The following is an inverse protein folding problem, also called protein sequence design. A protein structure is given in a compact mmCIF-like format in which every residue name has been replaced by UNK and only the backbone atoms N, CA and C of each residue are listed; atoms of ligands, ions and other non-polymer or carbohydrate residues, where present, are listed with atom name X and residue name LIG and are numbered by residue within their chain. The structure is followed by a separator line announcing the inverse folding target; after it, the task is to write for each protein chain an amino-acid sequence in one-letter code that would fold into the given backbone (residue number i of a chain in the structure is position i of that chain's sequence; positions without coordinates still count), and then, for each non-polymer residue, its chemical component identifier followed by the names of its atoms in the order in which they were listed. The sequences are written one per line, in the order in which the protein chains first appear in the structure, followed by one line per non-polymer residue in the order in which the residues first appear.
data_IF_434970537565
#
_entry.id   IF_434970537565
#
_cell.length_a   1.000
_cell.length_b   1.000
_cell.length_c   1.000
_cell.angle_alpha   90.00
_cell.angle_beta   90.00
_cell.angle_gamma   90.00
#
_symmetry.space_group_name_H-M   'P 1'
#
loop_
_entity.id
_entity.type
_entity.pdbx_description
1 polymer ?
#
# COMPACT_ATOMS: atom_id res chain seq x y z
N UNK A 1 -0.45 5.01 -2.31
CA UNK A 1 0.25 4.78 -3.99
C UNK A 1 0.72 5.83 -4.61
N UNK A 2 1.87 5.61 -5.14
CA UNK A 2 2.93 6.88 -6.16
C UNK A 2 2.89 6.56 -7.09
N UNK A 3 2.12 7.74 -8.23
CA UNK A 3 2.17 7.43 -9.56
C UNK A 3 1.38 6.19 -10.43
N UNK A 4 0.37 5.49 -9.79
CA UNK A 4 0.14 4.26 -9.84
C UNK A 4 -0.13 4.33 -11.74
N UNK A 5 -0.01 3.09 -12.44
CA UNK A 5 -0.11 3.40 -14.07
C UNK A 5 -1.02 2.24 -14.42
N UNK A 6 -1.87 1.00 -13.36
CA UNK A 6 -1.71 0.03 -14.11
C UNK A 6 -3.70 0.02 -12.92
N UNK A 7 -4.94 0.49 -13.52
CA UNK A 7 -5.96 1.03 -13.34
C UNK A 7 -6.38 -0.68 -12.35
N UNK A 8 -6.09 -2.08 -13.31
CA UNK A 8 -6.31 -2.77 -12.30
C UNK A 8 -5.80 -3.39 -10.79
N UNK A 9 -4.37 -3.17 -10.80
CA UNK A 9 -3.93 -2.89 -9.37
C UNK A 9 -4.18 -2.08 -8.45
N UNK A 10 -4.54 -0.74 -9.14
CA UNK A 10 -5.28 0.31 -7.69
C UNK A 10 -6.58 -0.13 -7.55
N UNK A 11 -7.10 -1.02 -8.59
CA UNK A 11 -8.50 -1.57 -8.42
C UNK A 11 -8.76 -2.57 -6.98
N UNK A 12 -7.58 -3.68 -6.66
CA UNK A 12 -7.40 -4.74 -6.39
C UNK A 12 -7.11 -3.61 -4.91
N UNK A 13 -6.02 -2.86 -5.33
CA UNK A 13 -5.44 -2.51 -4.37
C UNK A 13 -6.62 -1.38 -3.14
N UNK A 14 -7.47 -1.04 -3.71
CA UNK A 14 -8.98 0.14 -3.50
C UNK A 14 -9.82 -1.40 -2.64
N UNK A 15 -10.18 -2.41 -3.32
CA UNK A 15 -10.34 -3.51 -2.49
C UNK A 15 -10.15 -4.25 -1.33
N UNK A 16 -8.60 -4.35 -1.48
CA UNK A 16 -7.88 -4.57 0.06
C UNK A 16 -8.59 -3.64 1.26
N UNK A 17 -8.09 -2.23 0.39
CA UNK A 17 -7.97 -1.27 1.64
C UNK A 17 -9.49 -1.31 2.38
N UNK A 18 -10.40 -1.24 1.08
CA UNK A 18 -12.40 -1.45 1.59
C UNK A 18 -12.43 -2.58 2.91
N UNK A 19 -11.69 -3.65 2.64
CA UNK A 19 -12.38 -4.67 3.55
C UNK A 19 -11.15 -4.48 4.95
N UNK A 20 -9.81 -4.19 5.07
CA UNK A 20 -9.22 -4.23 5.92
C UNK A 20 -9.63 -2.49 6.50
N UNK A 21 -10.16 -2.02 6.34
CA UNK A 21 -10.39 -0.18 7.03
C UNK A 21 -9.24 0.51 6.46
N UNK A 22 -8.54 0.24 6.20
CA UNK A 22 -7.02 0.92 5.64
C UNK A 22 -7.10 2.29 4.35
N UNK A 23 -6.45 3.54 4.73
CA UNK A 23 -7.00 4.85 3.71
C UNK A 23 -6.07 4.39 2.65
N UNK A 24 -6.72 4.59 1.36
CA UNK A 24 -5.92 4.99 0.25
C UNK A 24 -5.67 6.33 -0.20
N UNK A 25 -3.80 6.56 -0.22
CA UNK A 25 -3.31 7.33 -1.02
C UNK A 25 -3.72 7.69 -2.29
N UNK A 26 -3.94 8.69 -2.93
CA UNK A 26 -3.45 8.48 -4.38
C UNK A 26 -2.30 9.62 -4.86
N UNK A 27 -1.38 9.53 -5.05
CA UNK A 27 -0.62 10.14 -5.37
C UNK A 27 -0.16 10.55 -7.07
N UNK A 28 -0.36 11.76 -7.13
CA UNK A 28 -0.44 11.76 -8.56
C UNK A 28 0.75 12.30 -9.54
N UNK A 29 1.57 12.43 -11.08
CA UNK A 29 0.41 12.00 -11.81
C UNK A 29 0.04 10.05 -11.78
N UNK A 30 -1.58 10.44 -12.12
CA UNK A 30 -2.18 8.59 -12.21
C UNK A 30 -2.03 8.44 -13.88
N UNK A 31 -1.84 7.10 -14.15
CA UNK A 31 -1.55 6.53 -15.39
C UNK A 31 -2.91 6.18 -16.20
N UNK A 32 -3.92 6.40 -15.18
CA UNK A 32 -5.66 6.36 -15.78
C UNK A 32 -6.50 7.87 -15.21
N UNK A 33 -7.96 7.17 -15.74
CA UNK A 33 -9.04 7.98 -14.92
C UNK A 33 -9.73 7.41 -13.91
N UNK A 34 -9.69 7.91 -12.77
CA UNK A 34 -10.27 7.21 -11.66
C UNK A 34 -11.74 8.04 -11.49
N UNK A 35 -12.23 8.63 -12.60
CA UNK A 35 -13.63 8.77 -12.77
C UNK A 35 -14.82 7.57 -12.50
N UNK A 36 -15.36 7.61 -12.01
CA UNK A 36 -16.73 6.74 -11.65
C UNK A 36 -17.09 5.72 -12.30
N UNK A 37 -16.84 6.00 -13.86
CA UNK A 37 -16.53 4.96 -14.80
C UNK A 37 -16.17 4.11 -14.76
N UNK A 38 -14.95 4.72 -14.98
CA UNK A 38 -13.30 3.63 -14.97
C UNK A 38 -13.75 3.02 -13.84
N UNK A 39 -13.53 2.57 -12.62
CA UNK A 39 -14.05 2.68 -11.21
C UNK A 39 -14.77 1.67 -11.66
N UNK A 40 -16.32 2.07 -11.75
CA UNK A 40 -17.07 0.87 -11.79
C UNK A 40 -17.12 -0.11 -12.85
N UNK A 41 -16.32 -0.31 -13.80
CA UNK A 41 -15.96 -1.05 -14.98
C UNK A 41 -15.12 -1.92 -14.72
N UNK A 42 -14.27 -1.80 -13.33
CA UNK A 42 -13.42 -2.33 -12.38
C UNK A 42 -14.39 -3.47 -11.92
N UNK A 43 -15.67 -3.39 -11.47
CA UNK A 43 -16.31 -4.26 -10.68
C UNK A 43 -16.19 -3.98 -9.33
N UNK A 44 -15.82 -2.33 -8.92
CA UNK A 44 -15.62 -1.72 -7.64
C UNK A 44 -17.05 -1.07 -7.03
N UNK A 45 -17.81 -1.80 -6.34
CA UNK A 45 -18.98 -1.87 -5.53
C UNK A 45 -18.39 -1.66 -4.06
N UNK A 46 -17.17 -1.35 -4.11
CA UNK A 46 -16.46 -0.90 -2.59
C UNK A 46 -16.19 0.43 -2.51
N UNK A 47 -16.26 1.17 -3.99
CA UNK A 47 -15.69 2.72 -4.02
C UNK A 47 -16.11 3.34 -3.25
N UNK A 48 -17.00 3.56 -2.78
CA UNK A 48 -18.54 4.32 -1.31
C UNK A 48 -17.93 3.97 0.18
N UNK A 49 -17.13 2.87 0.01
CA UNK A 49 -16.93 2.89 1.38
C UNK A 49 -15.29 2.82 1.74
N UNK A 50 -14.80 3.73 0.65
CA UNK A 50 -13.24 3.43 0.31
C UNK A 50 -13.01 5.04 0.82
N UNK A 51 -11.87 4.64 2.19
CA UNK A 51 -11.44 6.46 2.60
C UNK A 51 -10.20 6.59 1.81
N UNK A 52 -10.33 7.56 0.86
CA UNK A 52 -9.76 7.66 -0.12
C UNK A 52 -9.08 9.67 -0.06
N UNK A 53 -7.21 9.57 -0.10
CA UNK A 53 -6.86 11.08 0.11
C UNK A 53 -6.09 10.81 -1.30
N UNK A 54 -6.54 11.96 -2.57
CA UNK A 54 -5.40 12.38 -3.67
C UNK A 54 -4.40 13.32 -3.25
N UNK A 55 -3.35 13.30 -3.78
CA UNK A 55 -2.45 14.57 -3.77
C UNK A 55 -1.25 14.40 -4.51
N UNK A 56 -1.47 16.44 -5.20
CA UNK A 56 -1.21 16.76 -6.19
C UNK A 56 0.33 15.73 -6.73
N UNK A 57 1.12 15.78 -5.77
CA UNK A 57 2.62 15.24 -5.81
C UNK A 57 3.49 14.33 -5.28
N UNK A 58 4.35 13.21 -5.23
CA UNK A 58 4.88 12.65 -3.84
C UNK A 58 5.43 13.73 -2.73
N UNK A 59 6.13 15.05 -3.33
CA UNK A 59 6.67 15.88 -2.30
C UNK A 59 5.39 16.92 -1.36
N UNK A 60 4.32 16.59 -2.44
CA UNK A 60 3.18 17.45 -1.56
C UNK A 60 2.60 16.51 -0.47
N UNK A 61 2.39 15.02 -0.74
CA UNK A 61 1.98 14.07 0.21
C UNK A 61 3.28 13.69 1.83
N UNK A 62 4.42 14.14 1.18
CA UNK A 62 5.61 14.21 2.36
C UNK A 62 5.86 14.84 2.88
N UNK A 63 5.67 16.41 2.57
CA UNK A 63 5.04 17.78 3.37
C UNK A 63 4.22 17.47 4.27
N UNK A 64 2.87 16.39 4.00
CA UNK A 64 1.90 16.75 4.95
C UNK A 64 2.59 15.63 5.73
N UNK A 65 2.41 14.81 5.35
CA UNK A 65 2.78 13.36 6.41
C UNK A 65 3.89 12.94 6.75
N UNK A 66 5.03 13.99 6.62
CA UNK A 66 6.65 13.99 7.45
C UNK A 66 7.51 12.79 7.59
N UNK A 67 7.81 11.74 6.88
CA UNK A 67 8.58 10.54 6.86
C UNK A 67 9.26 10.31 8.46
N UNK A 68 10.34 11.66 8.87
CA UNK A 68 10.42 11.52 9.76
C UNK A 68 10.00 11.76 11.40
N UNK A 69 8.83 12.42 11.13
CA UNK A 69 7.36 12.29 11.98
C UNK A 69 7.11 11.03 12.48
N UNK A 70 6.28 10.46 11.38
CA UNK A 70 5.24 9.32 11.21
C UNK A 70 6.11 8.21 10.98
N UNK A 71 5.19 6.66 11.00
CA UNK A 71 6.03 5.08 11.10
C UNK A 71 5.85 5.22 9.50
N UNK A 72 6.59 5.74 8.68
CA UNK A 72 6.55 5.54 7.29
C UNK A 72 7.54 4.90 6.42
N UNK A 73 6.88 3.62 5.80
CA UNK A 73 7.91 2.51 5.26
C UNK A 73 7.96 2.63 3.54
N UNK A 74 8.89 2.34 2.92
CA UNK A 74 8.68 2.44 1.62
C UNK A 74 9.14 1.16 1.27
N UNK A 75 8.28 0.42 0.39
CA UNK A 75 7.94 -0.91 0.21
C UNK A 75 8.99 -1.14 -1.45
N UNK A 76 9.95 -1.58 -1.40
CA UNK A 76 11.00 -1.90 -2.77
C UNK A 76 11.39 -2.77 -2.84
N UNK A 77 11.73 -3.99 -4.36
CA UNK A 77 12.58 -4.41 -4.48
C UNK A 77 14.12 -3.98 -3.87
N UNK A 78 14.72 -3.23 -3.51
CA UNK A 78 15.69 -3.00 -3.25
C UNK A 78 16.05 -2.54 -2.18
N UNK A 79 15.00 -2.50 -0.85
CA UNK A 79 15.19 -2.42 0.04
C UNK A 79 16.06 -3.63 1.03
N UNK A 80 16.55 -3.26 2.10
CA UNK A 80 17.51 -4.25 3.18
C UNK A 80 16.95 -4.68 4.15
N UNK A 81 15.62 -4.59 4.60
CA UNK A 81 15.14 -4.58 5.77
C UNK A 81 13.67 -5.88 5.28
N UNK A 82 13.90 -6.93 5.62
CA UNK A 82 12.75 -7.75 5.29
C UNK A 82 10.82 -6.88 5.88
N UNK A 83 9.87 -6.96 5.52
CA UNK A 83 8.87 -6.28 6.12
C UNK A 83 8.35 -6.90 7.47
N UNK A 84 8.69 -8.44 7.50
CA UNK A 84 8.81 -8.95 8.77
C UNK A 84 9.42 -8.43 10.02
N UNK A 85 10.40 -8.11 10.07
CA UNK A 85 11.56 -7.85 10.64
C UNK A 85 11.23 -6.40 11.02
N UNK A 86 10.45 -5.71 10.91
CA UNK A 86 9.48 -4.64 11.15
C UNK A 86 8.73 -4.99 12.57
N UNK A 87 8.92 -4.62 13.69
CA UNK A 87 7.66 -3.99 14.71
C UNK A 87 6.71 -3.41 14.91
N UNK A 88 5.79 -3.56 13.95
CA UNK A 88 4.07 -2.78 13.76
C UNK A 88 3.39 -2.98 14.69
N UNK A 89 3.54 -3.43 16.08
CA UNK A 89 2.43 -3.89 17.25
C UNK A 89 2.40 -2.48 17.67
N UNK A 90 3.45 -1.60 18.50
CA UNK A 90 3.02 -0.70 18.44
C UNK A 90 2.94 1.04 18.29
N UNK A 91 2.38 0.69 16.93
CA UNK A 91 2.59 1.99 15.82
C UNK A 91 1.32 1.76 15.57
N UNK A 92 0.60 3.15 16.23
CA UNK A 92 -0.90 3.35 16.06
C UNK A 92 -1.41 3.70 14.78
N UNK A 93 -0.70 4.27 14.18
CA UNK A 93 -0.84 4.99 12.31
C UNK A 93 0.60 4.13 11.47
N UNK A 94 0.38 3.46 10.62
CA UNK A 94 1.61 2.96 9.79
C UNK A 94 1.22 3.28 8.30
N UNK A 95 2.12 3.87 7.51
CA UNK A 95 2.16 4.24 6.06
C UNK A 95 2.91 3.49 5.39
N UNK A 96 2.56 2.62 4.40
CA UNK A 96 3.46 2.02 3.62
C UNK A 96 3.37 2.70 2.08
N UNK A 97 4.56 3.38 1.23
CA UNK A 97 4.24 3.10 -0.11
C UNK A 97 4.66 2.95 -1.10
N UNK A 98 4.25 2.58 -1.93
CA UNK A 98 4.66 1.94 -3.11
C UNK A 98 4.67 2.93 -4.58
N UNK A 99 5.26 2.36 -5.28
CA UNK A 99 5.87 3.02 -6.28
C UNK A 99 4.87 2.11 -7.46
N UNK A 100 4.65 3.58 -8.69
CA UNK A 100 4.68 3.01 -9.73
C UNK A 100 5.41 1.25 -10.38
N UNK A 101 4.26 0.92 -11.21
CA UNK A 101 4.52 -0.60 -11.66
C UNK A 101 5.79 -0.76 -12.21
N UNK A 102 6.36 0.12 -13.40
CA UNK A 102 7.60 0.43 -14.16
C UNK A 102 8.88 0.40 -13.42
N UNK A 103 8.74 1.67 -12.55
CA UNK A 103 9.94 2.40 -11.99
C UNK A 103 10.19 2.08 -10.65
N UNK A 104 9.00 1.65 -9.94
CA UNK A 104 8.64 1.88 -8.28
C UNK A 104 9.03 3.31 -7.71
N UNK A 105 9.25 3.34 -6.78
CA UNK A 105 9.34 4.82 -6.13
C UNK A 105 10.84 5.32 -6.46
N UNK A 106 10.52 6.90 -6.63
CA UNK A 106 11.75 7.66 -7.05
C UNK A 106 12.56 7.49 -6.32
N UNK A 107 14.28 7.36 -7.08
CA UNK A 107 15.56 6.63 -6.50
C UNK A 107 15.89 7.55 -5.32
N UNK A 108 16.01 9.13 -5.54
CA UNK A 108 16.47 10.21 -4.60
C UNK A 108 15.82 9.89 -3.16
N UNK A 109 14.06 9.38 -2.95
CA UNK A 109 13.36 9.07 -1.67
C UNK A 109 14.38 7.66 -1.39
N UNK A 110 14.21 6.45 -2.03
CA UNK A 110 14.84 5.66 -1.42
C UNK A 110 16.42 5.43 -1.24
N UNK A 111 16.95 6.55 -1.74
CA UNK A 111 18.14 6.47 -1.79
C UNK A 111 18.62 7.29 0.23
N UNK A 112 17.59 8.26 0.29
CA UNK A 112 17.03 8.94 1.47
C UNK A 112 17.41 8.15 2.80
N UNK A 113 16.39 6.96 2.37
CA UNK A 113 15.76 6.55 3.40
C UNK A 113 15.97 4.70 3.38
N UNK A 114 17.00 4.51 3.13
CA UNK A 114 17.50 2.94 2.08
C UNK A 114 17.62 2.17 3.27
N UNK A 115 18.63 2.36 4.60
CA UNK A 115 19.06 1.85 5.41
C UNK A 115 18.21 2.52 6.80
N UNK A 116 17.30 2.80 6.57
CA UNK A 116 16.23 3.16 7.89
C UNK A 116 14.56 2.93 7.48
N UNK A 117 14.08 3.31 6.56
CA UNK A 117 12.43 2.90 5.90
C UNK A 117 12.47 2.04 4.94
N UNK A 118 13.50 1.66 3.96
CA UNK A 118 12.93 0.72 3.21
C UNK A 118 12.56 -0.76 3.63
N UNK A 119 11.71 -1.28 3.46
CA UNK A 119 11.04 -2.64 3.27
C UNK A 119 11.03 -3.68 2.00
N UNK A 120 11.28 -4.78 1.96
CA UNK A 120 11.33 -5.81 0.71
C UNK A 120 10.45 -6.96 0.97
N UNK A 121 9.59 -7.30 0.22
CA UNK A 121 9.52 -8.66 0.49
C UNK A 121 10.43 -9.78 -0.19
N UNK A 122 10.75 -10.65 0.46
CA UNK A 122 11.24 -11.83 -0.34
C UNK A 122 11.15 -12.43 -1.21
N UNK A 123 12.32 -12.22 -2.34
CA UNK A 123 11.93 -13.09 -3.33
C UNK A 123 12.85 -14.08 -4.16
N UNK A 124 13.08 -14.83 -5.52
CA UNK A 124 13.91 -15.26 -5.77
C UNK A 124 14.74 -14.91 -6.35
N UNK A 125 16.28 -14.48 -6.38
CA UNK A 125 16.76 -13.34 -6.77
C UNK A 125 16.67 -13.34 -8.50
N UNK A 126 16.09 -14.23 -9.46
CA UNK A 126 16.24 -14.32 -10.32
C UNK A 126 15.16 -14.09 -10.77
N UNK A 127 13.87 -13.53 -10.35
CA UNK A 127 12.62 -12.86 -10.55
C UNK A 127 12.56 -11.59 -10.57
N UNK A 128 12.19 -10.55 -10.91
CA UNK A 128 12.13 -8.87 -11.05
C UNK A 128 11.48 -8.42 -9.98
N UNK A 129 10.09 -8.76 -10.18
CA UNK A 129 8.95 -8.47 -8.67
C UNK A 129 7.97 -8.71 -8.86
N UNK A 130 7.00 -9.14 -7.34
CA UNK A 130 6.04 -9.60 -7.42
C UNK A 130 4.74 -8.08 -7.91
N UNK A 131 3.22 -9.10 -8.05
CA UNK A 131 2.52 -7.77 -8.35
C UNK A 131 2.09 -6.52 -7.47
N UNK A 132 2.07 -5.29 -7.84
CA UNK A 132 1.82 -4.63 -7.03
C UNK A 132 0.73 -4.85 -5.77
N UNK A 133 -0.73 -4.77 -6.56
CA UNK A 133 -1.44 -5.47 -5.66
C UNK A 133 -1.37 -6.63 -4.42
N UNK A 134 -0.70 -7.62 -5.25
CA UNK A 134 -0.38 -8.46 -4.77
C UNK A 134 0.77 -8.27 -3.25
N UNK A 135 1.91 -7.26 -3.60
CA UNK A 135 2.82 -6.34 -2.17
C UNK A 135 2.04 -5.73 -1.24
N UNK A 136 0.99 -5.00 -2.22
CA UNK A 136 0.08 -4.64 -0.65
C UNK A 136 -0.69 -5.11 0.20
N UNK A 137 -1.32 -6.36 -0.52
CA UNK A 137 -1.96 -7.16 0.50
C UNK A 137 -1.09 -7.89 1.12
N UNK A 138 0.02 -8.62 0.84
CA UNK A 138 1.04 -9.07 1.82
C UNK A 138 1.28 -8.40 3.44
N UNK A 139 1.09 -6.96 2.78
CA UNK A 139 2.60 -6.20 4.07
C UNK A 139 1.35 -6.04 4.59
N UNK A 140 0.22 -5.51 4.16
CA UNK A 140 -1.35 -5.03 5.01
C UNK A 140 -1.88 -6.23 5.66
N UNK A 141 -1.42 -7.26 5.28
CA UNK A 141 -2.19 -8.21 6.69
C UNK A 141 -0.99 -8.51 7.34
N UNK A 142 -0.25 -8.48 7.26
CA UNK A 142 1.23 -8.75 8.40
C UNK A 142 0.91 -7.85 9.03
N UNK A 143 1.25 -6.56 8.99
CA UNK A 143 1.08 -4.94 9.74
C UNK A 143 -0.88 -5.53 10.50
N UNK A 144 -1.58 -6.20 9.94
CA UNK A 144 -2.94 -6.04 10.70
C UNK A 144 -2.75 -7.52 11.57
N UNK A 145 -2.06 -8.89 11.23
CA UNK A 145 -1.53 -9.77 12.27
C UNK A 145 -0.68 -9.32 13.47
N UNK A 146 0.04 -8.19 13.21
CA UNK A 146 0.88 -7.75 14.37
C UNK A 146 -0.26 -7.04 15.70
N UNK A 147 -1.17 -6.33 14.68
CA UNK A 147 -2.29 -5.45 15.43
C UNK A 147 -3.32 -6.74 16.15
N UNK A 148 -2.89 -8.08 15.71
CA UNK A 148 -4.17 -9.01 15.86
C UNK A 148 -5.09 -9.38 15.65
N UNK A 149 -5.96 -8.45 14.15
CA UNK A 149 -6.93 -8.09 13.45
C UNK A 149 -7.71 -7.22 14.11
N UNK A 150 -7.61 -6.35 14.92
CA UNK A 150 -8.65 -6.05 15.98
C UNK A 150 -9.49 -5.56 14.58
N UNK A 151 -10.64 -5.52 15.22
CA UNK A 151 -11.55 -4.97 14.06
C UNK A 151 -12.21 -5.41 13.22
N UNK A 152 -11.33 -6.53 12.71
CA UNK A 152 -11.62 -7.78 11.55
C UNK A 152 -12.74 -9.01 11.93
N UNK A 153 -13.20 -9.35 11.17
CA UNK A 153 -13.73 -10.99 11.79
C UNK A 153 -13.07 -11.82 11.26
N UNK A 154 -12.70 -13.06 12.11
CA UNK A 154 -11.86 -13.56 12.39
C UNK A 154 -11.99 -15.23 11.83
N UNK A 155 -13.26 -15.30 12.45
CA UNK A 155 -13.99 -16.53 11.90
C UNK A 155 -15.43 -16.46 11.33
N UNK A 156 -15.82 -17.31 10.67
CA UNK A 156 -16.96 -17.17 9.54
C UNK A 156 -18.57 -18.39 10.53
N UNK A 157 -19.60 -18.21 10.60
CA UNK A 157 -20.65 -19.30 10.80
C UNK A 157 -21.40 -19.48 9.63
N UNK A 158 -21.35 -19.31 8.71
CA UNK A 158 -21.91 -19.43 7.15
C UNK A 158 -22.03 -20.78 7.24
N UNK A 159 -21.32 -21.80 7.78
CA UNK A 159 -21.46 -23.04 7.69
C UNK A 159 -22.06 -23.65 8.98
N UNK A 160 -22.20 -22.68 10.01
CA UNK A 160 -22.97 -23.83 11.26
C UNK A 160 -24.43 -23.45 11.18
N UNK A 161 -25.08 -23.16 10.01
CA UNK A 161 -26.59 -23.22 9.61
C UNK A 161 -26.81 -24.74 9.37
#
# INVERSE_FOLDING_TARGET
MVEPEIPQNTGNIARTCAITGAKLHLVHPLGFDISEKAVKRSGLDYWDKLDIEEHDSIGAFLEKYKPEENNMFFATTKGKTKYTDINYSNMYEVFVLYGKETKGLPEWLLKKYLNTKTIRIPMLPTLRSLNLSNSVAIITYEILRQHHFEDLQETSTYLDK
#
